data_IF_107396053227
#
_entry.id   IF_107396053227
#
_cell.length_a   1.000
_cell.length_b   1.000
_cell.length_c   1.000
_cell.angle_alpha   90.00
_cell.angle_beta   90.00
_cell.angle_gamma   90.00
#
_symmetry.space_group_name_H-M   'P 1'
#
loop_
_entity.id
_entity.type
_entity.pdbx_description
1 polymer ?
#
# COMPACT_ATOMS: atom_id res chain seq x y z
N UNK A 1 -21.91 -1.20 43.88
CA UNK A 1 -22.84 -1.52 42.32
C UNK A 1 -22.65 -0.99 41.19
N UNK A 2 -22.79 0.79 41.41
CA UNK A 2 -22.47 2.00 40.34
C UNK A 2 -20.76 1.64 39.75
N UNK A 3 -20.22 1.84 40.84
CA UNK A 3 -18.65 2.08 40.36
C UNK A 3 -18.42 0.40 39.38
N UNK A 4 -18.67 -0.92 39.73
CA UNK A 4 -18.78 -2.36 39.08
C UNK A 4 -19.22 -1.86 37.27
N UNK A 5 -20.80 -1.57 37.53
CA UNK A 5 -21.82 -0.80 36.13
C UNK A 5 -20.64 0.30 35.47
N UNK A 6 -20.04 1.09 36.09
CA UNK A 6 -19.20 2.04 35.16
C UNK A 6 -17.93 1.54 34.79
N UNK A 7 -17.26 0.69 35.89
CA UNK A 7 -15.97 0.18 34.89
C UNK A 7 -16.61 -1.02 33.64
N UNK A 8 -17.70 -1.63 34.12
CA UNK A 8 -17.92 -2.77 32.81
C UNK A 8 -18.55 -1.74 31.60
N UNK A 9 -19.08 -0.74 31.71
CA UNK A 9 -19.16 0.31 30.56
C UNK A 9 -18.28 1.21 29.71
N UNK A 10 -17.48 1.43 31.15
CA UNK A 10 -15.89 1.58 30.13
C UNK A 10 -15.06 1.22 29.66
N UNK A 11 -15.23 -0.74 29.89
CA UNK A 11 -14.37 -1.85 29.25
C UNK A 11 -15.06 -1.89 27.94
N UNK A 12 -16.91 -1.90 27.39
CA UNK A 12 -17.21 -2.02 26.68
C UNK A 12 -17.06 -1.08 25.84
N UNK A 13 -17.03 0.16 26.15
CA UNK A 13 -17.04 1.21 25.20
C UNK A 13 -15.21 1.44 24.85
N UNK A 14 -14.23 0.94 25.61
CA UNK A 14 -13.10 0.43 24.98
C UNK A 14 -12.95 -0.06 24.40
N UNK A 15 -13.21 -1.97 24.43
CA UNK A 15 -13.00 -2.94 23.60
C UNK A 15 -14.30 -2.59 22.07
N UNK A 16 -15.14 -1.86 21.93
CA UNK A 16 -15.85 -1.59 20.95
C UNK A 16 -15.16 -0.61 20.15
N UNK A 17 -14.53 0.43 20.51
CA UNK A 17 -13.07 0.88 19.94
C UNK A 17 -12.57 0.59 19.44
N UNK A 18 -11.82 -0.80 20.22
CA UNK A 18 -10.53 -1.42 19.92
C UNK A 18 -11.03 -2.02 18.29
N UNK A 19 -11.75 -2.16 18.20
CA UNK A 19 -12.73 -3.64 17.50
C UNK A 19 -13.15 -2.62 16.03
N UNK A 20 -13.50 -1.07 16.00
CA UNK A 20 -13.36 -0.70 14.82
C UNK A 20 -11.74 -0.22 14.31
N UNK A 21 -10.84 0.31 14.60
CA UNK A 21 -9.57 0.04 14.49
C UNK A 21 -9.21 -1.22 13.92
N UNK A 22 -9.46 -2.23 14.46
CA UNK A 22 -9.16 -3.78 14.24
C UNK A 22 -10.24 -3.98 12.45
N UNK A 23 -10.94 -3.42 12.55
CA UNK A 23 -11.78 -4.03 11.34
C UNK A 23 -11.70 -3.10 10.22
N UNK A 24 -11.01 -1.93 10.53
CA UNK A 24 -10.24 -0.97 9.31
C UNK A 24 -9.09 -1.68 8.92
N UNK A 25 -8.00 -1.94 10.17
CA UNK A 25 -6.95 -3.11 9.73
C UNK A 25 -7.42 -4.30 8.88
N UNK A 26 -8.19 -5.09 9.34
CA UNK A 26 -9.21 -5.90 8.26
C UNK A 26 -9.40 -5.99 6.83
N UNK A 27 -10.07 -4.52 6.54
CA UNK A 27 -10.53 -3.63 5.50
C UNK A 27 -9.29 -3.63 4.51
N UNK A 28 -8.38 -2.70 5.39
CA UNK A 28 -7.44 -2.19 4.51
C UNK A 28 -6.46 -3.59 4.01
N UNK A 29 -5.97 -4.32 4.86
CA UNK A 29 -5.68 -5.48 3.89
C UNK A 29 -6.26 -6.35 3.18
N UNK A 30 -7.13 -6.48 3.22
CA UNK A 30 -8.40 -6.93 1.87
C UNK A 30 -8.03 -6.08 0.63
N UNK A 31 -7.74 -4.94 0.81
CA UNK A 31 -7.63 -4.42 -0.39
C UNK A 31 -6.33 -4.46 -1.04
N UNK A 32 -5.32 -4.54 0.15
CA UNK A 32 -3.83 -4.80 -0.38
C UNK A 32 -3.60 -6.25 -1.03
N UNK A 33 -4.61 -7.22 -0.49
CA UNK A 33 -4.42 -8.37 -0.75
C UNK A 33 -5.01 -8.79 -2.52
N UNK A 34 -5.74 -7.72 -2.71
CA UNK A 34 -6.48 -7.75 -4.04
C UNK A 34 -5.58 -6.96 -4.90
N UNK A 35 -5.21 -6.32 -4.63
CA UNK A 35 -4.07 -5.54 -5.53
C UNK A 35 -2.88 -6.39 -5.77
N UNK A 36 -2.08 -6.65 -4.84
CA UNK A 36 -1.08 -7.86 -5.34
C UNK A 36 -1.20 -8.57 -5.64
N UNK A 37 -2.84 -9.76 -5.48
CA UNK A 37 -3.69 -10.44 -6.30
C UNK A 37 -3.43 -10.38 -8.13
N UNK A 38 -3.83 -8.79 -8.61
CA UNK A 38 -3.76 -8.61 -9.94
C UNK A 38 -2.48 -8.40 -10.33
N UNK A 39 -1.85 -7.39 -9.28
CA UNK A 39 -0.38 -7.10 -9.62
C UNK A 39 0.83 -8.38 -10.15
N UNK A 40 0.27 -9.47 -9.31
CA UNK A 40 0.79 -10.97 -9.22
C UNK A 40 0.60 -11.71 -10.80
N UNK A 41 -0.59 -11.48 -10.93
CA UNK A 41 -0.82 -11.97 -12.54
C UNK A 41 -0.42 -11.57 -13.91
N UNK A 42 -0.56 -10.10 -13.07
CA UNK A 42 -0.06 -8.97 -14.16
C UNK A 42 1.82 -9.48 -14.54
N UNK A 43 2.29 -9.62 -13.68
CA UNK A 43 3.74 -9.66 -13.74
C UNK A 43 3.97 -11.61 -14.20
N UNK A 44 3.37 -12.00 -13.90
CA UNK A 44 3.81 -13.98 -14.13
C UNK A 44 3.37 -14.28 -15.60
N UNK A 45 2.46 -13.53 -15.86
CA UNK A 45 1.21 -13.65 -17.07
C UNK A 45 2.04 -12.76 -18.25
N UNK A 46 2.52 -11.94 -18.05
CA UNK A 46 3.83 -11.21 -19.05
C UNK A 46 4.28 -12.26 -19.83
N UNK A 47 4.22 -12.36 -21.36
CA UNK A 47 4.83 -13.21 -22.06
C UNK A 47 6.04 -12.23 -22.53
N UNK A 48 7.54 -12.64 -21.70
CA UNK A 48 8.62 -11.79 -21.60
C UNK A 48 9.27 -10.71 -22.57
N UNK A 49 8.53 -10.70 -23.96
CA UNK A 49 8.96 -10.23 -25.24
C UNK A 49 9.02 -8.74 -25.23
N UNK A 50 8.38 -7.96 -24.43
CA UNK A 50 8.76 -7.09 -24.36
C UNK A 50 9.01 -5.52 -23.18
N UNK A 51 9.66 -4.55 -23.21
CA UNK A 51 9.92 -4.06 -22.22
C UNK A 51 8.80 -3.10 -21.22
N UNK A 52 7.53 -3.57 -21.56
CA UNK A 52 6.57 -3.22 -20.76
C UNK A 52 5.58 -4.82 -20.37
N UNK A 53 4.78 -4.11 -19.00
CA UNK A 53 4.21 -5.50 -18.86
C UNK A 53 2.70 -5.98 -19.37
N UNK A 54 2.27 -6.44 -20.05
CA UNK A 54 1.09 -6.85 -21.03
C UNK A 54 0.23 -7.45 -20.25
N UNK A 55 -1.30 -7.30 -20.26
CA UNK A 55 -1.77 -8.09 -19.86
C UNK A 55 -2.25 -9.34 -21.04
N UNK A 56 -2.24 -10.42 -20.38
CA UNK A 56 -2.78 -11.75 -20.96
C UNK A 56 -4.03 -11.74 -21.51
N UNK A 57 -5.05 -11.04 -20.95
CA UNK A 57 -6.84 -10.65 -20.98
C UNK A 57 -7.07 -9.58 -21.82
N UNK A 58 -7.51 -9.25 -23.21
CA UNK A 58 -7.73 -7.73 -23.59
C UNK A 58 -9.16 -7.84 -23.84
N UNK A 59 -9.68 -8.67 -23.12
CA UNK A 59 -11.91 -8.25 -22.61
C UNK A 59 -12.18 -6.95 -22.49
N UNK A 60 -13.07 -6.57 -23.75
CA UNK A 60 -13.58 -5.01 -22.54
C UNK A 60 -14.27 -5.75 -20.75
N UNK A 61 -14.34 -6.46 -20.56
CA UNK A 61 -14.53 -6.95 -18.84
C UNK A 61 -12.85 -6.54 -18.24
N UNK A 62 -12.14 -7.54 -18.87
CA UNK A 62 -10.71 -7.69 -18.01
C UNK A 62 -10.16 -5.75 -18.25
N UNK A 63 -10.74 -5.25 -18.99
CA UNK A 63 -10.25 -3.85 -19.17
C UNK A 63 -10.68 -3.17 -18.09
N UNK A 64 -12.33 -3.26 -17.83
CA UNK A 64 -12.94 -2.61 -17.06
C UNK A 64 -12.69 -2.91 -15.61
N UNK A 65 -12.38 -4.14 -15.14
CA UNK A 65 -12.03 -4.80 -14.10
C UNK A 65 -10.39 -4.17 -13.58
N UNK A 66 -9.88 -3.33 -14.50
CA UNK A 66 -8.07 -3.04 -14.07
C UNK A 66 -8.81 -1.68 -14.08
N UNK A 67 -9.06 -1.22 -15.09
CA UNK A 67 -9.43 0.12 -14.59
C UNK A 67 -10.22 0.38 -13.05
N UNK A 68 -11.36 -0.34 -12.60
CA UNK A 68 -12.14 -0.53 -11.55
C UNK A 68 -10.94 -0.43 -10.52
N UNK A 69 -9.91 -1.31 -10.25
CA UNK A 69 -8.93 -1.84 -9.44
C UNK A 69 -8.00 -0.80 -9.29
N UNK A 70 -7.54 0.12 -10.45
CA UNK A 70 -6.77 1.13 -10.79
C UNK A 70 -6.83 2.28 -9.78
N UNK A 71 -8.66 2.89 -10.51
CA UNK A 71 -9.02 3.62 -10.10
C UNK A 71 -9.69 3.58 -8.55
N UNK A 72 -9.46 2.30 -7.90
CA UNK A 72 -10.08 2.41 -6.44
C UNK A 72 -9.39 1.76 -5.71
N UNK A 73 -8.68 1.01 -6.12
CA UNK A 73 -7.77 0.33 -5.00
C UNK A 73 -6.01 0.42 -4.84
N UNK A 74 -5.59 0.77 -5.88
CA UNK A 74 -4.11 0.63 -6.32
C UNK A 74 -3.54 2.05 -5.43
N UNK A 75 -2.76 1.82 -4.80
CA UNK A 75 -2.17 2.98 -4.12
C UNK A 75 -2.95 3.55 -3.00
N UNK A 76 -4.21 2.66 -2.59
CA UNK A 76 -5.07 3.90 -1.88
C UNK A 76 -4.84 2.96 -0.58
N UNK A 77 -4.99 1.61 -0.65
CA UNK A 77 -5.13 0.82 0.79
C UNK A 77 -3.93 0.45 1.94
N UNK A 78 -2.62 0.68 0.89
CA UNK A 78 -1.62 0.41 1.48
C UNK A 78 -1.17 2.25 2.53
N UNK A 79 -1.54 3.31 1.67
CA UNK A 79 -1.67 4.56 2.41
C UNK A 79 -2.21 4.45 3.81
N UNK A 80 -4.12 3.60 3.68
CA UNK A 80 -4.82 3.99 4.50
C UNK A 80 -3.99 2.73 6.02
N UNK A 81 -3.54 1.70 5.30
CA UNK A 81 -2.63 0.76 5.83
C UNK A 81 -1.92 0.87 7.21
N UNK A 82 -0.87 2.01 6.29
CA UNK A 82 0.45 3.19 7.06
C UNK A 82 -0.22 3.82 7.64
N UNK A 83 -0.95 4.93 7.78
CA UNK A 83 -2.00 5.53 8.90
C UNK A 83 -2.48 4.62 9.66
N UNK A 84 -3.60 3.74 9.59
CA UNK A 84 -3.69 2.60 10.78
C UNK A 84 -2.68 1.92 11.81
N UNK A 85 -1.33 2.12 10.95
CA UNK A 85 -0.33 1.37 11.26
C UNK A 85 0.48 2.34 12.63
N UNK A 86 0.37 3.38 12.25
CA UNK A 86 0.72 4.91 12.94
C UNK A 86 0.24 5.26 14.24
N UNK A 87 -1.40 5.02 13.70
CA UNK A 87 -2.48 5.37 15.45
C UNK A 87 -1.95 3.82 16.17
N UNK A 88 -2.22 2.97 15.53
CA UNK A 88 -2.01 1.27 16.02
C UNK A 88 -0.95 1.26 17.03
N UNK A 89 0.27 2.32 16.36
CA UNK A 89 1.38 2.60 17.76
C UNK A 89 0.96 2.88 18.73
N UNK A 90 0.62 4.22 18.78
CA UNK A 90 0.61 4.93 19.88
C UNK A 90 -0.71 4.36 20.98
N UNK A 91 -1.60 3.59 20.67
CA UNK A 91 -2.52 2.85 21.52
C UNK A 91 -1.35 1.47 21.82
N UNK A 92 -0.59 0.96 21.36
CA UNK A 92 0.35 -0.02 22.01
C UNK A 92 1.31 0.78 22.96
N UNK A 93 1.67 1.67 22.43
CA UNK A 93 2.50 3.10 23.47
C UNK A 93 1.78 3.16 25.32
N UNK A 94 0.39 3.27 24.66
CA UNK A 94 -0.74 3.54 25.68
C UNK A 94 -0.78 2.52 26.70
N UNK A 95 -0.83 1.19 26.22
CA UNK A 95 -1.02 -0.33 26.79
C UNK A 95 -0.57 -0.26 27.55
N UNK A 96 1.31 -0.44 27.10
CA UNK A 96 2.25 -0.47 27.85
C UNK A 96 2.62 0.38 28.75
N UNK A 97 2.19 1.30 28.78
CA UNK A 97 2.52 2.64 29.75
C UNK A 97 1.30 2.33 31.19
N UNK A 98 0.23 2.36 30.69
CA UNK A 98 -0.77 1.00 31.66
C UNK A 98 -0.30 0.24 32.44
N UNK A 99 0.43 -1.14 31.56
CA UNK A 99 0.65 -1.81 32.04
C UNK A 99 1.94 -2.16 32.81
N UNK A 100 2.31 -0.78 32.84
CA UNK A 100 3.94 -0.74 33.69
C UNK A 100 5.21 -1.20 32.99
N UNK A 101 4.73 -1.47 31.81
CA UNK A 101 5.92 -1.72 30.68
C UNK A 101 6.88 -0.92 30.21
N UNK A 102 7.47 -1.30 30.01
CA UNK A 102 8.44 -0.44 28.92
C UNK A 102 8.23 -0.75 27.27
N UNK A 103 7.58 0.42 26.76
CA UNK A 103 6.88 0.19 25.17
C UNK A 103 7.86 -0.40 24.34
N UNK A 104 9.57 0.00 24.21
CA UNK A 104 10.51 0.04 22.99
C UNK A 104 10.67 -1.52 23.18
N UNK A 105 10.81 -2.25 24.03
CA UNK A 105 11.51 -3.83 23.58
C UNK A 105 9.80 -4.85 23.00
N UNK A 106 8.81 -4.22 23.57
CA UNK A 106 7.14 -4.93 22.91
C UNK A 106 7.41 -4.44 21.48
N UNK A 107 7.97 -2.90 21.16
CA UNK A 107 7.62 -2.56 19.47
C UNK A 107 9.07 -3.26 18.82
N UNK A 108 9.94 -3.18 19.44
CA UNK A 108 10.96 -4.14 18.65
C UNK A 108 10.58 -5.67 18.53
N UNK A 109 9.98 -6.43 19.50
CA UNK A 109 9.84 -7.87 19.49
C UNK A 109 8.57 -7.93 18.14
N UNK A 110 7.86 -6.73 17.71
CA UNK A 110 7.06 -6.32 17.13
C UNK A 110 7.69 -6.61 15.67
N UNK A 111 8.39 -5.23 15.25
CA UNK A 111 9.05 -4.72 14.52
C UNK A 111 9.95 -6.04 13.82
N UNK A 112 10.60 -6.92 14.72
CA UNK A 112 11.47 -8.36 14.51
C UNK A 112 10.58 -9.22 13.84
N UNK A 113 9.30 -9.61 14.46
CA UNK A 113 8.46 -10.34 13.91
C UNK A 113 8.05 -10.07 12.50
N UNK A 114 7.62 -8.72 12.21
CA UNK A 114 7.57 -8.18 10.91
C UNK A 114 8.36 -8.22 10.26
N UNK A 115 9.76 -8.14 10.11
CA UNK A 115 10.61 -8.61 9.63
C UNK A 115 10.76 -10.04 9.34
N UNK A 116 10.49 -10.76 9.90
CA UNK A 116 10.91 -12.50 9.58
C UNK A 116 10.37 -13.04 9.14
N UNK A 117 8.53 -12.58 9.11
CA UNK A 117 7.24 -12.84 8.61
C UNK A 117 7.40 -12.22 7.11
N UNK A 118 8.32 -11.20 6.71
CA UNK A 118 8.49 -10.18 5.75
C UNK A 118 9.49 -11.03 4.76
N UNK A 119 10.22 -11.43 5.59
CA UNK A 119 11.85 -11.82 4.89
C UNK A 119 11.26 -13.27 4.14
N UNK A 120 10.36 -14.32 5.07
CA UNK A 120 9.84 -15.24 5.02
C UNK A 120 8.97 -14.98 3.54
N UNK A 121 8.07 -14.07 3.37
CA UNK A 121 7.24 -13.07 2.56
C UNK A 121 8.02 -13.46 1.19
N UNK A 122 9.35 -12.68 1.20
CA UNK A 122 10.02 -12.39 -0.03
C UNK A 122 10.01 -13.43 -0.88
N UNK A 123 10.93 -14.74 0.37
CA UNK A 123 11.77 -15.69 -0.44
C UNK A 123 10.66 -16.76 -1.00
N UNK A 124 9.66 -16.86 0.13
CA UNK A 124 8.86 -17.91 -0.66
C UNK A 124 7.25 -17.50 -1.35
N UNK A 125 6.86 -15.93 -1.09
CA UNK A 125 5.72 -15.95 -2.22
C UNK A 125 5.48 -14.75 -3.12
N UNK A 126 6.19 -13.53 -2.90
CA UNK A 126 6.57 -12.45 -3.48
C UNK A 126 7.33 -11.47 -3.40
N UNK A 127 8.22 -10.98 -4.61
CA UNK A 127 9.07 -9.87 -4.19
C UNK A 127 8.44 -8.54 -3.85
N UNK A 128 7.51 -8.00 -3.56
CA UNK A 128 6.93 -6.77 -3.24
C UNK A 128 6.17 -7.08 -1.86
N UNK A 129 6.77 -7.24 -1.02
CA UNK A 129 6.82 -7.48 0.09
C UNK A 129 6.55 -5.94 0.94
N UNK A 130 5.26 -5.53 1.82
CA UNK A 130 4.99 -4.49 2.42
C UNK A 130 6.03 -4.59 3.60
N UNK A 131 6.14 -5.91 4.01
CA UNK A 131 5.93 -5.96 5.84
C UNK A 131 8.05 -5.97 6.42
N UNK A 132 8.25 -6.04 5.43
CA UNK A 132 9.92 -5.42 5.87
C UNK A 132 10.15 -4.21 5.71
N UNK A 133 9.37 -3.68 4.69
CA UNK A 133 9.38 -2.07 4.46
C UNK A 133 9.04 -1.22 5.96
N UNK A 134 7.91 -2.30 6.18
CA UNK A 134 6.79 -2.07 7.52
C UNK A 134 7.74 -1.76 8.88
N UNK A 135 8.22 -2.81 8.71
CA UNK A 135 9.54 -3.28 10.11
C UNK A 135 10.12 -1.95 10.03
N UNK A 136 11.38 -1.69 8.80
CA UNK A 136 12.01 -0.43 8.90
C UNK A 136 11.10 0.52 9.07
N UNK A 137 9.90 1.03 8.67
CA UNK A 137 9.39 2.32 9.12
C UNK A 137 8.95 2.33 10.68
N UNK A 138 8.51 0.80 11.16
CA UNK A 138 8.92 0.85 12.67
C UNK A 138 9.60 1.01 13.18
N UNK A 139 10.78 0.76 13.28
CA UNK A 139 11.75 1.33 13.79
C UNK A 139 12.34 2.69 13.65
N UNK A 140 11.85 3.30 12.43
CA UNK A 140 12.41 4.89 12.42
C UNK A 140 11.04 5.63 13.34
N UNK A 141 9.73 4.89 13.31
CA UNK A 141 9.01 5.65 13.92
C UNK A 141 8.86 5.28 15.20
N UNK A 142 9.77 4.70 15.98
CA UNK A 142 10.18 4.20 17.13
C UNK A 142 11.03 5.54 17.72
N UNK A 143 11.52 6.18 16.70
CA UNK A 143 12.97 7.26 16.70
C UNK A 143 12.11 8.30 16.72
N UNK A 144 11.60 8.31 16.20
CA UNK A 144 10.42 9.93 15.52
C UNK A 144 9.38 9.75 16.94
N UNK A 145 9.36 8.99 17.93
CA UNK A 145 8.23 8.51 19.02
C UNK A 145 7.68 9.85 19.75
N UNK A 146 9.09 10.60 19.79
CA UNK A 146 9.39 11.92 20.51
C UNK A 146 8.44 12.93 20.34
N UNK A 147 8.17 12.77 18.67
CA UNK A 147 7.63 14.48 17.71
C UNK A 147 6.18 14.82 18.69
N UNK A 148 6.11 16.10 18.67
CA UNK A 148 4.58 16.85 19.10
C UNK A 148 3.88 16.26 17.98
N UNK A 149 2.72 15.97 18.01
CA UNK A 149 1.75 15.84 17.00
C UNK A 149 1.69 16.53 16.33
N UNK A 150 1.84 18.13 16.48
CA UNK A 150 1.55 19.05 15.21
C UNK A 150 3.37 19.08 14.22
N UNK A 151 4.08 18.49 14.87
CA UNK A 151 5.34 18.67 14.01
C UNK A 151 4.91 17.11 13.22
N UNK A 152 5.13 16.17 13.91
CA UNK A 152 4.76 14.96 13.03
C UNK A 152 3.16 15.13 12.06
N UNK A 153 2.62 15.63 11.91
CA UNK A 153 1.64 16.04 11.44
C UNK A 153 1.94 16.72 9.86
N UNK A 154 3.00 17.65 9.77
CA UNK A 154 3.13 18.72 9.08
C UNK A 154 4.32 17.96 8.77
N UNK A 155 4.93 17.03 9.55
CA UNK A 155 6.19 16.52 8.54
C UNK A 155 5.61 15.41 7.68
N UNK A 156 4.47 14.74 8.50
CA UNK A 156 4.06 13.59 7.38
C UNK A 156 2.97 14.05 5.75
N UNK A 157 3.12 15.32 6.41
CA UNK A 157 1.82 16.08 4.78
C UNK A 157 2.66 16.72 4.14
N UNK A 158 4.17 17.14 4.51
CA UNK A 158 5.42 17.54 3.80
C UNK A 158 5.96 16.34 2.68
N UNK A 159 6.29 15.16 3.75
CA UNK A 159 6.68 14.09 3.12
C UNK A 159 5.90 13.56 1.93
N UNK A 160 4.13 13.50 2.34
CA UNK A 160 3.45 13.13 1.00
C UNK A 160 3.47 13.96 -0.17
N UNK A 161 3.29 15.05 0.13
CA UNK A 161 3.16 16.03 -0.78
C UNK A 161 4.50 16.22 -1.67
N UNK A 162 5.69 16.23 -1.05
CA UNK A 162 6.90 16.48 -1.61
C UNK A 162 7.73 15.34 -2.55
N UNK A 163 6.64 13.72 -2.00
CA UNK A 163 6.58 12.71 -2.92
C UNK A 163 5.74 12.93 -4.09
N UNK A 164 4.20 13.42 -3.92
CA UNK A 164 3.35 13.32 -4.88
C UNK A 164 3.75 14.57 -5.60
N UNK A 165 4.60 15.64 -5.14
CA UNK A 165 5.03 16.67 -6.43
C UNK A 165 6.37 15.88 -7.41
N UNK A 166 7.20 15.26 -6.96
CA UNK A 166 8.27 14.22 -7.77
C UNK A 166 7.55 13.91 -8.98
N UNK A 167 6.15 12.95 -8.72
CA UNK A 167 5.27 12.51 -9.89
C UNK A 167 5.17 13.33 -10.68
N UNK A 168 5.19 14.55 -10.46
CA UNK A 168 4.80 15.43 -11.77
C UNK A 168 6.03 16.51 -12.49
N UNK A 169 7.58 15.82 -11.65
CA UNK A 169 8.48 16.48 -12.19
C UNK A 169 8.57 15.40 -13.59
N UNK A 170 8.99 16.36 -14.99
CA UNK A 170 9.07 15.65 -15.84
C UNK A 170 10.59 14.91 -16.24
N UNK A 171 9.93 12.86 -16.56
CA UNK A 171 11.47 12.23 -16.34
C UNK A 171 10.58 11.21 -16.70
N UNK A 172 11.10 10.15 -17.33
CA UNK A 172 10.95 9.10 -17.51
C UNK A 172 10.80 7.99 -16.15
N UNK A 173 10.14 8.53 -15.27
CA UNK A 173 9.77 7.76 -13.70
C UNK A 173 8.68 7.37 -13.71
N UNK A 174 8.28 6.58 -14.51
CA UNK A 174 6.72 5.81 -14.35
C UNK A 174 7.09 4.30 -14.08
N UNK A 175 6.13 3.50 -14.71
CA UNK A 175 6.57 2.01 -15.04
C UNK A 175 7.06 1.71 -16.36
N UNK A 176 7.19 2.70 -16.78
CA UNK A 176 7.99 2.60 -18.05
C UNK A 176 9.79 2.80 -17.44
N UNK A 177 10.37 1.31 -18.03
CA UNK A 177 11.68 1.50 -17.59
C UNK A 177 11.52 -0.05 -16.26
N UNK A 178 10.69 -0.23 -16.49
CA UNK A 178 10.31 -1.29 -15.01
C UNK A 178 11.56 -2.96 -16.40
N UNK A 179 11.43 -2.91 -17.34
CA UNK A 179 11.60 -3.93 -18.20
C UNK A 179 13.70 -3.58 -18.01
N UNK A 180 13.88 -2.13 -18.37
CA UNK A 180 15.11 -2.11 -17.93
C UNK A 180 16.01 -2.45 -16.77
N UNK A 181 15.00 -2.13 -15.32
CA UNK A 181 15.58 -2.32 -14.46
C UNK A 181 15.47 -3.84 -13.89
N UNK A 182 14.86 -4.54 -13.97
CA UNK A 182 14.08 -5.94 -13.95
C UNK A 182 14.00 -6.25 -15.42
N UNK A 183 14.81 -7.70 -15.96
CA UNK A 183 14.85 -8.53 -16.62
C UNK A 183 13.19 -9.15 -16.42
N UNK A 184 11.93 -8.93 -17.06
CA UNK A 184 10.81 -9.54 -16.93
C UNK A 184 10.57 -11.07 -17.55
N UNK A 185 11.45 -11.25 -18.61
CA UNK A 185 11.58 -12.77 -19.02
C UNK A 185 12.14 -13.92 -18.23
N UNK A 186 13.57 -13.10 -17.70
CA UNK A 186 14.07 -14.21 -16.38
C UNK A 186 13.54 -13.87 -15.14
N UNK A 187 12.59 -12.63 -14.93
CA UNK A 187 11.51 -13.40 -13.55
C UNK A 187 10.32 -14.08 -14.09
N UNK A 188 9.73 -13.98 -15.31
CA UNK A 188 9.33 -14.90 -15.87
C UNK A 188 9.38 -16.26 -15.82
N UNK A 189 10.53 -16.86 -16.49
CA UNK A 189 11.38 -18.10 -16.55
C UNK A 189 11.48 -19.02 -14.76
N UNK A 190 11.41 -17.88 -14.05
CA UNK A 190 12.42 -18.12 -12.87
C UNK A 190 10.84 -18.68 -12.12
N UNK A 191 9.69 -17.97 -12.31
CA UNK A 191 8.35 -17.79 -11.52
C UNK A 191 7.85 -19.52 -12.02
N UNK A 192 7.94 -19.51 -13.33
CA UNK A 192 7.49 -21.59 -14.40
C UNK A 192 8.42 -22.06 -13.99
N UNK A 193 9.55 -21.96 -13.32
CA UNK A 193 10.65 -23.02 -13.49
C UNK A 193 10.64 -23.82 -12.04
N UNK A 194 11.80 -24.68 -11.12
CA UNK A 194 11.64 -25.39 -10.31
C UNK A 194 12.02 -24.84 -8.85
N UNK A 195 11.19 -24.70 -7.46
CA UNK A 195 11.66 -24.08 -6.51
C UNK A 195 12.70 -23.59 -6.62
N UNK A 196 14.06 -23.96 -6.91
CA UNK A 196 15.30 -23.89 -6.90
C UNK A 196 15.42 -22.77 -7.74
N UNK A 197 14.99 -22.27 -8.94
CA UNK A 197 15.07 -21.41 -10.46
C UNK A 197 13.79 -20.49 -9.41
N UNK A 198 12.93 -20.20 -8.67
CA UNK A 198 12.39 -19.30 -8.11
C UNK A 198 12.90 -18.94 -7.12
N UNK A 199 13.59 -19.32 -5.75
CA UNK A 199 14.37 -19.16 -5.02
C UNK A 199 15.52 -18.34 -5.89
N UNK A 200 16.09 -18.63 -6.49
CA UNK A 200 17.43 -18.27 -7.49
C UNK A 200 17.12 -16.93 -7.81
N UNK A 201 15.61 -16.27 -8.63
CA UNK A 201 15.22 -15.60 -9.05
C UNK A 201 14.93 -14.49 -7.77
N UNK A 202 14.10 -15.02 -6.76
CA UNK A 202 13.28 -14.08 -5.71
C UNK A 202 14.91 -13.39 -4.80
N UNK A 203 16.20 -14.22 -5.28
CA UNK A 203 17.72 -13.90 -4.06
C UNK A 203 18.59 -13.02 -5.03
N UNK A 204 17.91 -13.00 -6.66
CA UNK A 204 18.81 -11.97 -7.25
C UNK A 204 17.86 -10.36 -7.72
N UNK A 205 16.30 -10.35 -7.83
CA UNK A 205 15.23 -9.87 -8.15
C UNK A 205 15.26 -9.02 -6.51
N UNK A 206 15.09 -9.61 -5.60
CA UNK A 206 14.74 -9.23 -4.08
C UNK A 206 15.05 -7.86 -3.94
N UNK A 207 16.17 -8.10 -3.96
CA UNK A 207 16.92 -6.89 -2.98
C UNK A 207 16.80 -5.52 -3.74
N UNK A 208 16.58 -5.67 -5.33
CA UNK A 208 16.52 -4.36 -6.72
C UNK A 208 14.57 -4.18 -6.11
N UNK A 209 13.97 -5.19 -5.94
CA UNK A 209 12.25 -4.96 -5.41
C UNK A 209 12.13 -4.26 -4.92
N UNK A 210 12.93 -4.91 -3.35
CA UNK A 210 13.11 -3.82 -1.88
C UNK A 210 13.19 -2.50 -2.34
N UNK A 211 14.63 -2.55 -2.66
CA UNK A 211 14.90 -0.92 -2.72
C UNK A 211 13.67 -0.32 -3.79
N UNK A 212 13.31 -0.62 -4.84
CA UNK A 212 12.49 0.37 -5.46
C UNK A 212 11.18 0.51 -5.17
N UNK A 213 10.42 -0.48 -4.20
CA UNK A 213 9.32 -0.34 -3.23
C UNK A 213 9.86 0.69 -2.07
N UNK A 214 11.02 0.55 -1.78
CA UNK A 214 11.27 1.38 -0.33
C UNK A 214 11.49 3.09 -1.01
N UNK A 215 11.80 3.16 -2.30
CA UNK A 215 12.07 4.41 -2.94
C UNK A 215 10.48 4.86 -3.23
N UNK A 216 9.60 3.77 -3.66
CA UNK A 216 8.17 4.28 -4.38
C UNK A 216 7.21 4.12 -3.39
N UNK A 217 7.57 3.56 -2.52
CA UNK A 217 6.53 3.57 -1.26
C UNK A 217 6.56 4.04 0.14
N UNK A 218 7.69 3.95 0.48
CA UNK A 218 8.70 3.93 1.86
C UNK A 218 8.14 5.62 2.18
N UNK A 219 8.86 6.66 1.45
CA UNK A 219 8.55 7.96 1.95
C UNK A 219 7.07 8.18 1.98
N UNK A 220 5.75 8.24 0.95
CA UNK A 220 4.75 8.36 1.39
C UNK A 220 3.90 7.57 2.78
N UNK A 221 4.71 6.01 2.63
CA UNK A 221 3.86 5.26 3.70
C UNK A 221 4.47 5.81 4.86
N UNK A 222 5.77 6.31 5.18
CA UNK A 222 6.24 7.25 6.36
C UNK A 222 5.49 8.28 6.99
N UNK A 223 5.19 9.07 5.74
CA UNK A 223 4.27 10.25 5.70
C UNK A 223 2.37 9.79 6.93
N UNK A 224 2.20 9.06 6.37
CA UNK A 224 0.93 8.66 6.58
C UNK A 224 1.12 7.47 8.16
N UNK A 225 2.20 6.99 8.35
CA UNK A 225 2.77 6.86 9.60
C UNK A 225 2.58 7.85 10.93
N UNK A 226 3.47 8.74 10.24
CA UNK A 226 3.50 10.40 11.44
C UNK A 226 2.25 10.87 11.81
N UNK A 227 1.50 11.03 10.49
CA UNK A 227 -0.25 11.37 10.14
C UNK A 227 -0.93 10.37 11.02
N UNK A 228 -0.58 9.38 11.49
CA UNK A 228 -1.19 8.32 12.06
C UNK A 228 -0.81 8.64 13.41
N UNK A 229 0.56 8.41 13.80
CA UNK A 229 0.98 8.87 14.93
C UNK A 229 -0.01 10.20 15.55
N UNK A 230 0.53 11.11 14.78
CA UNK A 230 -0.21 12.42 15.32
C UNK A 230 -1.73 12.21 15.66
N UNK A 231 -2.31 11.44 14.71
CA UNK A 231 -3.89 11.20 14.70
C UNK A 231 -3.82 10.46 16.39
N UNK A 232 -3.55 8.98 16.57
CA UNK A 232 -3.23 8.79 17.53
C UNK A 232 -2.87 9.44 19.09
N UNK A 233 -2.15 10.11 19.15
CA UNK A 233 -1.77 10.99 20.32
C UNK A 233 -3.07 11.84 20.39
N UNK A 234 -3.68 12.46 19.70
CA UNK A 234 -4.69 13.45 19.95
C UNK A 234 -5.92 12.45 20.25
N UNK A 235 -6.13 11.29 20.37
CA UNK A 235 -7.26 10.19 19.98
C UNK A 235 -8.09 10.28 19.33
N UNK A 236 -8.01 10.91 17.84
CA UNK A 236 -8.96 11.29 16.82
C UNK A 236 -10.11 10.02 16.42
N UNK A 237 -9.99 8.91 16.88
CA UNK A 237 -10.54 8.09 16.40
C UNK A 237 -11.72 7.62 17.92
N UNK A 238 -11.06 7.74 19.08
CA UNK A 238 -11.89 7.67 20.15
C UNK A 238 -12.77 8.47 20.30
N UNK A 239 -12.37 9.48 19.27
CA UNK A 239 -13.78 11.22 20.05
C UNK A 239 -14.53 10.88 18.98
N UNK A 240 -16.06 10.03 19.71
CA UNK A 240 -16.70 10.60 18.58
C UNK A 240 -17.74 11.73 18.30
N UNK A 241 -17.36 12.78 19.07
CA UNK A 241 -17.70 14.14 18.46
C UNK A 241 -17.22 14.72 17.23
N UNK A 242 -15.49 14.35 17.51
CA UNK A 242 -14.80 15.04 15.85
C UNK A 242 -15.41 13.75 15.03
N UNK A 243 -15.38 12.26 14.91
CA UNK A 243 -15.69 11.59 13.90
C UNK A 243 -17.33 12.04 13.40
N UNK A 244 -18.01 12.17 14.29
CA UNK A 244 -19.48 12.24 13.49
C UNK A 244 -19.04 13.55 12.93
N UNK A 245 -18.63 15.02 13.44
CA UNK A 245 -18.56 15.91 12.96
C UNK A 245 -17.30 16.33 11.34
N UNK A 246 -16.54 15.52 11.60
CA UNK A 246 -15.54 15.34 10.41
C UNK A 246 -15.84 14.41 9.63
N UNK A 247 -15.91 12.57 9.61
CA UNK A 247 -16.27 12.17 8.20
C UNK A 247 -16.84 12.61 7.85
N UNK A 248 -18.47 13.06 7.49
CA UNK A 248 -19.15 13.49 6.88
C UNK A 248 -18.66 14.33 5.80
N UNK A 249 -17.40 15.39 5.86
CA UNK A 249 -17.09 16.11 5.29
C UNK A 249 -15.83 15.53 4.87
N UNK A 250 -14.88 14.43 5.27
CA UNK A 250 -14.13 14.07 4.63
C UNK A 250 -14.18 12.94 4.01
N UNK A 251 -15.45 12.22 3.84
CA UNK A 251 -16.25 11.13 2.78
C UNK A 251 -16.73 12.34 1.63
N UNK A 252 -17.31 13.45 1.98
CA UNK A 252 -17.80 14.18 0.53
C UNK A 252 -16.79 14.98 -0.17
N UNK A 253 -15.40 15.38 0.84
CA UNK A 253 -14.43 15.70 0.23
C UNK A 253 -13.56 14.21 -0.88
N UNK A 254 -13.66 13.70 -0.34
CA UNK A 254 -12.92 11.91 -0.59
C UNK A 254 -13.39 11.37 -2.02
N UNK A 255 -15.06 11.51 -1.67
CA UNK A 255 -15.87 11.42 -2.36
C UNK A 255 -15.76 12.29 -4.19
N UNK A 256 -15.59 13.62 -3.34
CA UNK A 256 -16.22 14.56 -4.31
C UNK A 256 -14.54 15.20 -5.67
N UNK A 257 -13.39 14.41 -4.39
CA UNK A 257 -12.15 14.65 -5.48
C UNK A 257 -12.16 13.66 -6.08
N UNK A 258 -12.16 12.40 -4.97
CA UNK A 258 -11.39 10.72 -5.71
C UNK A 258 -12.32 10.40 -6.61
N UNK A 259 -13.77 10.77 -6.86
CA UNK A 259 -14.60 9.78 -7.94
C UNK A 259 -14.44 10.79 -8.87
N UNK A 260 -14.00 11.79 -9.40
CA UNK A 260 -13.50 12.16 -10.64
C UNK A 260 -12.09 11.82 -11.34
N UNK A 261 -11.16 12.11 -10.26
CA UNK A 261 -9.68 11.41 -10.47
C UNK A 261 -10.22 10.13 -10.77
N UNK A 262 -10.24 8.87 -10.17
CA UNK A 262 -10.56 8.13 -10.74
C UNK A 262 -11.71 7.51 -11.88
N UNK A 263 -12.57 8.10 -11.85
CA UNK A 263 -13.19 8.25 -13.32
C UNK A 263 -12.24 9.00 -14.61
N UNK A 264 -11.76 10.08 -13.87
CA UNK A 264 -11.12 10.28 -15.49
C UNK A 264 -9.55 9.64 -15.46
N UNK A 265 -9.13 8.84 -14.55
CA UNK A 265 -8.41 7.44 -14.90
C UNK A 265 -8.85 6.34 -15.46
N UNK A 266 -9.60 6.03 -15.44
CA UNK A 266 -10.63 4.57 -15.98
C UNK A 266 -10.94 5.07 -17.47
N UNK A 267 -11.26 6.33 -17.70
CA UNK A 267 -11.78 7.05 -19.15
C UNK A 267 -10.53 7.09 -19.56
N UNK A 268 -9.47 7.45 -19.11
CA UNK A 268 -8.20 7.69 -20.16
C UNK A 268 -7.06 6.65 -20.05
N UNK A 269 -7.62 5.78 -19.42
CA UNK A 269 -7.01 4.88 -19.58
C UNK A 269 -7.25 3.30 -20.39
N UNK A 270 -9.29 4.00 -20.34
CA UNK A 270 -10.25 2.88 -21.43
C UNK A 270 -10.17 3.81 -23.21
N UNK A 271 -9.60 5.10 -23.16
CA UNK A 271 -9.52 5.93 -24.82
C UNK A 271 -8.44 5.68 -24.88
N UNK A 272 -7.03 5.60 -24.11
CA UNK A 272 -5.71 5.84 -24.63
C UNK A 272 -5.11 3.63 -24.14
N UNK A 273 -6.29 2.82 -25.20
CA UNK A 273 -5.91 1.66 -25.06
C UNK A 273 -4.37 1.61 -25.53
N UNK A 274 -3.90 1.05 -24.82
CA UNK A 274 -1.82 0.83 -24.88
C UNK A 274 -1.23 0.78 -26.18
N UNK A 275 -0.22 2.21 -26.15
CA UNK A 275 0.35 1.97 -27.51
C UNK A 275 1.48 0.88 -27.82
N UNK A 276 0.71 0.08 -28.54
CA UNK A 276 0.87 -1.39 -29.28
C UNK A 276 2.33 -1.15 -29.67
N UNK A 277 3.28 -1.29 -29.27
CA UNK A 277 4.71 -0.31 -29.79
C UNK A 277 5.37 -1.11 -30.44
N UNK A 278 4.98 -2.27 -31.35
CA UNK A 278 5.05 -3.26 -32.40
C UNK A 278 4.14 -2.78 -33.32
N UNK A 279 3.06 -2.05 -33.70
CA UNK A 279 2.51 -1.55 -34.71
C UNK A 279 3.28 -0.55 -35.66
N UNK A 280 4.53 -0.89 -35.98
CA UNK A 280 5.18 -0.47 -36.90
C UNK A 280 5.15 -1.28 -38.44
N UNK A 281 3.67 -0.97 -39.01
CA UNK A 281 4.15 -1.38 -40.68
C UNK A 281 3.62 -2.50 -41.06
N UNK A 282 2.38 -3.22 -40.40
CA UNK A 282 1.53 -4.08 -41.34
C UNK A 282 0.17 -3.85 -41.04
N UNK A 283 -0.38 -2.68 -41.07
CA UNK A 283 -1.93 -3.35 -41.56
C UNK A 283 -2.04 -2.58 -42.95
N UNK A 284 -1.79 -2.49 -43.89
CA UNK A 284 -2.66 -1.71 -45.16
C UNK A 284 -2.07 -3.70 -45.87
N UNK A 285 -3.93 -3.33 -46.08
CA UNK A 285 -4.91 -4.16 -46.90
C UNK A 285 -4.64 -5.59 -47.31
N UNK A 286 -5.48 -6.40 -46.29
CA UNK A 286 -5.81 -7.88 -46.65
C UNK A 286 -7.50 -8.00 -46.58
N UNK A 287 -8.28 -8.34 -48.17
CA UNK A 287 -9.68 -7.97 -48.11
C UNK A 287 -9.95 -9.73 -48.14
N UNK A 288 -11.09 -9.45 -46.77
CA UNK A 288 -11.77 -10.88 -47.02
C UNK A 288 -11.97 -11.42 -47.78
N UNK A 289 -11.61 -13.04 -48.30
CA UNK A 289 -12.19 -13.71 -49.30
C UNK A 289 -12.67 -15.11 -48.46
N UNK A 290 -13.68 -15.79 -48.62
CA UNK A 290 -14.24 -17.00 -48.76
C UNK A 290 -13.29 -18.04 -49.64
#
# INVERSE_FOLDING_TARGET
MSEQVEAQVSGVVAGRRIGVVDSLRGFALFGILVTNTVVATMLWSSPGGGSDVEPMFDGTADRFAYALMDGLFLGKFYLLFAFLFGYSFTLQIAAAQRAGAAPVPRLLRRCAAMFLIGLAHVLFLWLGDILTLYAGLCLILILLRGLRPRTAFITGLVLYFAFAALAFVPGNGGMSGLGEIFDLQRMHDGFTGNFGDTLAAQLSFGPKFMLFTWLGQGIPALGMFLIGLAAGKRRVLEDSEWISRWLPRALLLGFGVGLPVSAVTVTLSTMHGAPCPHCGSVCRNSPIRS
#
